data_IF_621723464484
#
_entry.id   IF_621723464484
#
_cell.length_a   1.000
_cell.length_b   1.000
_cell.length_c   1.000
_cell.angle_alpha   90.00
_cell.angle_beta   90.00
_cell.angle_gamma   90.00
#
_symmetry.space_group_name_H-M   'P 1'
#
loop_
_entity.id
_entity.type
_entity.pdbx_description
1 polymer ?
#
# COMPACT_ATOMS: atom_id res chain seq x y z
N UNK A 1 15.56 -20.83 21.66
CA UNK A 1 15.63 -20.86 20.36
C UNK A 1 14.36 -19.96 19.83
N UNK A 2 14.34 -18.74 19.54
CA UNK A 2 13.34 -17.71 19.15
C UNK A 2 13.03 -18.01 17.98
N UNK A 3 12.25 -18.72 17.62
CA UNK A 3 11.66 -19.07 16.56
C UNK A 3 11.16 -17.10 15.39
N UNK A 4 11.84 -16.66 14.72
CA UNK A 4 11.09 -15.67 14.70
C UNK A 4 10.01 -15.59 13.30
N UNK A 5 9.16 -15.18 13.83
CA UNK A 5 7.91 -15.45 13.03
C UNK A 5 7.97 -14.08 12.51
N UNK A 6 8.02 -13.85 10.84
CA UNK A 6 7.39 -13.48 10.01
C UNK A 6 6.26 -13.64 9.20
N UNK A 7 5.90 -12.18 9.20
CA UNK A 7 4.77 -12.72 8.15
C UNK A 7 4.92 -11.95 6.76
N UNK A 8 4.96 -13.08 5.57
CA UNK A 8 4.82 -12.27 4.47
C UNK A 8 3.25 -12.44 3.38
N UNK A 9 2.88 -10.83 3.74
CA UNK A 9 1.61 -11.01 2.99
C UNK A 9 2.20 -10.56 1.28
N UNK A 10 1.44 -11.86 0.26
CA UNK A 10 1.55 -11.68 -0.97
C UNK A 10 0.29 -11.26 -1.69
N UNK A 11 -0.14 -10.47 -2.57
CA UNK A 11 -1.29 -9.63 -2.73
C UNK A 11 -1.30 -10.01 -4.18
N UNK A 12 -1.95 -10.66 -4.76
CA UNK A 12 -2.78 -10.79 -6.28
C UNK A 12 -4.18 -9.98 -7.12
N UNK A 13 -4.41 -9.42 -7.70
CA UNK A 13 -5.67 -9.17 -8.16
C UNK A 13 -6.57 -9.83 -8.72
N UNK A 14 -7.69 -9.39 -8.91
CA UNK A 14 -8.12 -8.02 -8.89
C UNK A 14 -8.19 -7.72 -7.00
N UNK A 15 -7.39 -6.82 -6.10
CA UNK A 15 -6.86 -7.20 -4.49
C UNK A 15 -7.71 -6.15 -4.32
N UNK A 16 -9.04 -6.29 -3.95
CA UNK A 16 -9.66 -6.46 -2.78
C UNK A 16 -9.72 -7.50 -2.19
N UNK A 17 -8.87 -7.21 -1.07
CA UNK A 17 -8.51 -8.64 0.06
C UNK A 17 -9.87 -9.15 0.21
N UNK A 18 -10.70 -10.20 0.23
CA UNK A 18 -11.75 -10.86 0.53
C UNK A 18 -12.14 -10.39 1.70
N UNK A 19 -10.59 -10.64 2.97
CA UNK A 19 -11.01 -10.74 4.13
C UNK A 19 -10.04 -9.69 4.86
N UNK A 20 -9.85 -8.56 5.38
CA UNK A 20 -9.09 -7.78 6.32
C UNK A 20 -7.80 -8.57 6.88
N UNK A 21 -6.76 -8.54 6.45
CA UNK A 21 -5.61 -8.80 6.96
C UNK A 21 -5.46 -8.22 8.80
N UNK A 22 -5.50 -8.73 9.41
CA UNK A 22 -5.27 -8.09 11.21
C UNK A 22 -3.34 -8.88 11.74
N UNK A 23 -2.70 -8.00 12.20
CA UNK A 23 -1.69 -8.56 12.58
C UNK A 23 -1.64 -8.12 14.13
N UNK A 24 -1.22 -9.45 14.82
CA UNK A 24 -1.68 -9.83 15.95
C UNK A 24 -0.25 -8.96 16.82
N UNK A 25 0.80 -9.67 16.70
CA UNK A 25 2.18 -9.65 17.07
C UNK A 25 3.08 -9.82 15.73
N UNK A 26 4.14 -9.34 15.91
CA UNK A 26 5.32 -9.70 15.21
C UNK A 26 6.56 -9.01 15.85
N UNK A 27 8.02 -9.11 15.05
CA UNK A 27 9.43 -8.52 15.56
C UNK A 27 9.43 -7.44 14.30
N UNK A 28 9.44 -7.92 13.26
CA UNK A 28 9.38 -7.59 12.02
C UNK A 28 8.24 -7.27 10.83
N UNK A 29 8.06 -6.82 9.65
CA UNK A 29 6.97 -6.73 9.19
C UNK A 29 7.09 -6.58 7.53
N UNK A 30 7.32 -7.40 6.22
CA UNK A 30 7.07 -7.14 5.32
C UNK A 30 6.00 -7.47 4.71
N UNK A 31 5.05 -6.54 3.93
CA UNK A 31 3.75 -7.18 3.25
C UNK A 31 4.38 -6.37 1.45
N UNK A 32 4.27 -7.63 0.66
CA UNK A 32 4.85 -7.49 -0.74
C UNK A 32 3.66 -8.18 -1.63
N UNK A 33 3.61 -7.63 -3.21
CA UNK A 33 3.13 -7.74 -3.87
C UNK A 33 3.52 -7.46 -5.14
N UNK A 34 2.61 -7.94 -6.23
CA UNK A 34 2.74 -7.67 -7.32
C UNK A 34 1.77 -7.65 -8.60
N UNK A 35 1.59 -7.10 -9.50
CA UNK A 35 0.09 -7.10 -10.34
C UNK A 35 1.47 -6.37 -11.54
N UNK A 36 0.30 -7.26 -12.61
CA UNK A 36 0.79 -7.42 -14.19
C UNK A 36 -0.89 -6.60 -14.70
N UNK A 37 -0.59 -5.70 -15.63
CA UNK A 37 -1.81 -5.21 -15.71
C UNK A 37 -1.58 -3.58 -17.61
N UNK A 38 -2.54 -4.32 -18.01
CA UNK A 38 -2.60 -3.09 -19.35
C UNK A 38 -3.53 -1.77 -18.96
N UNK A 39 -2.53 -0.38 -18.38
CA UNK A 39 -3.02 0.69 -17.81
C UNK A 39 -3.33 1.52 -18.86
N UNK A 40 -4.29 1.94 -19.45
CA UNK A 40 -4.74 3.31 -20.20
C UNK A 40 -3.46 4.48 -20.07
N UNK A 41 -2.88 5.25 -20.70
CA UNK A 41 -1.50 5.88 -20.65
C UNK A 41 -1.91 6.84 -20.07
N UNK A 42 -0.81 7.12 -18.88
CA UNK A 42 -1.17 8.60 -17.77
C UNK A 42 -0.75 7.87 -16.86
N UNK A 43 -0.40 8.81 -15.93
CA UNK A 43 0.58 8.80 -14.67
C UNK A 43 -0.60 8.02 -13.40
N UNK A 44 0.00 7.42 -12.53
CA UNK A 44 -0.69 6.44 -11.53
C UNK A 44 -0.14 6.67 -10.34
N UNK A 45 -0.96 6.81 -9.31
CA UNK A 45 -0.31 6.48 -7.85
C UNK A 45 -0.67 5.33 -7.17
N UNK A 46 -0.02 4.57 -6.52
CA UNK A 46 -0.38 3.54 -5.92
C UNK A 46 -0.37 3.13 -4.18
N UNK A 47 -1.33 2.79 -3.59
CA UNK A 47 -1.96 3.20 -2.31
C UNK A 47 -1.58 2.12 -1.53
N UNK A 48 -1.32 1.64 0.32
CA UNK A 48 -1.94 0.63 0.74
C UNK A 48 -2.72 1.43 1.83
N UNK A 49 -4.04 0.37 2.25
CA UNK A 49 -4.71 1.16 2.29
C UNK A 49 -5.17 0.11 4.16
N UNK A 50 -4.41 1.10 5.24
CA UNK A 50 -4.18 0.34 6.15
C UNK A 50 -5.22 1.33 7.64
N UNK A 51 -4.99 -0.02 8.95
CA UNK A 51 -6.09 0.62 9.54
C UNK A 51 -4.90 0.75 11.12
N UNK A 52 -4.91 1.06 12.02
CA UNK A 52 -4.43 1.44 12.91
C UNK A 52 -5.26 0.81 14.20
N UNK A 53 -4.97 -0.27 14.76
CA UNK A 53 -6.18 -0.52 16.01
C UNK A 53 -7.45 -1.67 15.73
N UNK A 54 -7.86 -2.00 16.43
CA UNK A 54 -9.63 -2.75 16.12
C UNK A 54 -10.25 -2.51 16.11
N UNK A 55 -11.43 -2.05 14.92
CA UNK A 55 -12.59 -1.67 15.27
C UNK A 55 -13.44 -2.17 16.33
N UNK A 56 -13.86 -1.58 17.45
CA UNK A 56 -14.17 -2.61 18.74
C UNK A 56 -15.58 -1.77 18.77
N UNK A 57 -16.90 -2.03 19.01
CA UNK A 57 -18.12 -1.82 18.95
C UNK A 57 -18.20 -1.78 20.88
N UNK A 58 -18.56 -0.62 21.66
CA UNK A 58 -18.73 -0.09 23.06
C UNK A 58 -20.00 0.59 22.71
N UNK A 59 -20.82 0.07 23.50
CA UNK A 59 -22.59 0.26 23.68
C UNK A 59 -23.10 1.25 22.52
N UNK A 60 -23.00 0.55 21.40
CA UNK A 60 -23.70 0.84 19.87
C UNK A 60 -22.54 1.69 19.15
N UNK A 61 -21.60 2.36 20.02
CA UNK A 61 -20.43 3.35 19.00
C UNK A 61 -19.40 2.75 18.46
N UNK A 62 -19.27 2.80 17.66
CA UNK A 62 -17.51 2.30 16.94
C UNK A 62 -16.40 2.95 17.84
N UNK A 63 -15.56 2.12 18.66
CA UNK A 63 -14.52 3.02 19.64
C UNK A 63 -13.43 2.22 18.67
N UNK A 64 -12.37 2.71 18.45
CA UNK A 64 -10.56 2.02 18.52
C UNK A 64 -10.01 1.80 19.70
N UNK A 65 -9.65 0.18 20.17
CA UNK A 65 -9.29 0.14 21.20
C UNK A 65 -7.69 -0.10 20.45
N UNK A 66 -6.78 0.87 21.49
CA UNK A 66 -5.54 1.01 21.16
C UNK A 66 -4.83 0.07 22.21
N UNK A 67 -5.60 -1.13 22.44
CA UNK A 67 -4.64 -1.71 23.73
C UNK A 67 -3.60 -3.10 23.09
N UNK A 68 -3.41 -3.26 21.70
CA UNK A 68 -3.06 -3.88 20.33
C UNK A 68 -1.89 -3.10 19.96
N UNK A 69 -2.01 -1.81 19.85
CA UNK A 69 -1.26 -1.30 18.89
C UNK A 69 0.34 -0.81 19.57
N UNK A 70 1.13 -0.85 19.17
CA UNK A 70 2.85 -1.07 19.28
C UNK A 70 3.97 -1.17 18.49
N UNK A 71 4.77 -0.68 19.01
CA UNK A 71 6.17 -0.59 17.90
C UNK A 71 6.02 -0.35 16.41
N UNK A 72 5.03 0.70 16.41
CA UNK A 72 4.76 1.11 14.69
C UNK A 72 5.49 3.20 14.90
N UNK A 73 5.65 3.50 16.09
CA UNK A 73 5.86 5.06 16.34
C UNK A 73 7.49 4.76 16.15
N UNK A 74 8.42 3.77 17.06
CA UNK A 74 9.51 3.79 16.45
C UNK A 74 10.36 3.74 15.74
N UNK A 75 10.32 3.53 14.41
CA UNK A 75 10.79 4.12 13.14
C UNK A 75 9.82 3.99 11.81
N UNK A 76 10.18 4.85 11.03
CA UNK A 76 9.08 4.70 9.49
C UNK A 76 8.83 3.62 8.74
N UNK A 77 7.65 3.17 8.85
CA UNK A 77 7.24 2.26 7.86
C UNK A 77 7.78 3.08 5.91
N UNK A 78 8.91 1.91 5.28
CA UNK A 78 9.39 2.23 4.21
C UNK A 78 8.32 1.32 3.14
N UNK A 79 7.52 1.97 2.31
CA UNK A 79 6.53 1.91 1.23
C UNK A 79 7.75 2.04 -0.34
N UNK A 80 7.97 0.76 -1.26
CA UNK A 80 8.17 0.87 -2.49
C UNK A 80 7.38 0.20 -3.58
N UNK A 81 7.63 1.01 -4.48
CA UNK A 81 7.37 0.41 -5.66
C UNK A 81 8.51 0.22 -6.82
N UNK A 82 8.24 -0.56 -7.76
CA UNK A 82 9.37 -0.79 -9.00
C UNK A 82 8.28 -1.24 -10.15
N UNK A 83 8.66 -1.18 -11.39
CA UNK A 83 7.94 -1.51 -12.63
C UNK A 83 9.36 -2.04 -13.43
N UNK A 84 8.77 -3.48 -14.36
CA UNK A 84 9.58 -3.78 -15.37
C UNK A 84 9.88 -3.00 -16.44
N UNK A 85 9.92 -1.59 -16.48
CA UNK A 85 10.11 -1.04 -17.43
C UNK A 85 11.08 0.43 -16.67
N UNK A 86 11.51 0.09 -15.77
CA UNK A 86 12.41 0.44 -14.59
C UNK A 86 12.13 1.89 -13.75
N UNK A 87 11.11 2.08 -13.64
CA UNK A 87 10.22 3.44 -12.64
C UNK A 87 11.05 2.53 -11.14
N UNK A 88 10.68 3.28 -10.50
CA UNK A 88 10.79 3.25 -8.82
C UNK A 88 10.79 4.12 -8.15
N UNK A 89 9.78 4.07 -6.85
CA UNK A 89 9.42 5.58 -5.98
C UNK A 89 9.56 4.54 -4.98
N UNK A 90 9.52 5.75 -3.68
CA UNK A 90 9.32 5.03 -2.46
C UNK A 90 9.18 6.25 -1.50
N UNK A 91 8.29 6.06 -0.49
CA UNK A 91 7.80 6.96 0.18
C UNK A 91 8.23 6.38 2.09
N UNK A 92 8.13 6.97 3.19
CA UNK A 92 8.35 6.81 4.58
C UNK A 92 7.24 7.58 5.36
N UNK A 93 6.75 7.21 6.41
CA UNK A 93 6.56 7.66 7.48
C UNK A 93 5.93 6.79 8.36
N UNK A 94 5.46 7.40 9.41
CA UNK A 94 4.93 6.24 10.58
C UNK A 94 3.73 6.36 10.37
N UNK A 95 3.15 5.37 11.22
CA UNK A 95 1.57 4.62 11.27
C UNK A 95 1.77 5.50 12.97
N UNK A 96 0.72 6.35 13.19
CA UNK A 96 0.81 6.81 13.97
C UNK A 96 -0.37 7.29 14.44
N UNK A 97 -1.79 7.36 13.54
CA UNK A 97 -2.95 7.21 13.80
C UNK A 97 -3.87 6.19 13.89
N UNK A 98 -4.26 5.92 15.55
CA UNK A 98 -4.75 5.07 14.99
C UNK A 98 -6.58 5.02 15.08
N UNK A 99 -7.31 4.38 14.84
CA UNK A 99 -8.83 4.66 14.63
C UNK A 99 -9.43 4.56 13.47
N UNK A 100 -8.56 5.43 11.93
CA UNK A 100 -8.33 5.92 10.84
C UNK A 100 -8.29 4.56 9.86
N UNK A 101 -9.23 4.45 8.53
CA UNK A 101 -8.68 4.06 7.87
C UNK A 101 -8.00 4.83 6.64
N UNK A 102 -6.53 5.17 6.49
CA UNK A 102 -6.14 5.79 5.73
C UNK A 102 -5.04 4.85 4.63
N UNK A 103 -5.39 5.60 3.65
CA UNK A 103 -4.32 5.77 2.56
C UNK A 103 -2.91 5.78 2.15
N UNK A 104 -1.94 5.15 2.63
CA UNK A 104 -0.68 5.61 2.48
C UNK A 104 0.06 5.71 1.38
N UNK A 105 0.37 6.76 0.88
CA UNK A 105 1.55 6.55 -0.75
C UNK A 105 2.65 6.09 -0.75
N UNK A 106 2.50 4.99 -1.80
CA UNK A 106 3.84 4.51 -1.87
C UNK A 106 4.95 4.98 -2.77
N UNK A 107 3.81 5.75 -3.79
CA UNK A 107 4.59 6.04 -4.99
C UNK A 107 3.42 6.86 -6.03
N UNK A 108 4.70 7.21 -7.08
CA UNK A 108 3.86 7.21 -8.81
C UNK A 108 4.29 6.78 -9.70
N UNK A 109 3.70 5.79 -10.60
CA UNK A 109 4.36 5.61 -11.72
C UNK A 109 3.79 6.12 -12.95
N UNK A 110 4.43 5.65 -14.39
CA UNK A 110 3.59 5.78 -15.98
C UNK A 110 3.34 4.83 -16.55
N UNK A 111 2.13 4.82 -16.73
CA UNK A 111 1.70 4.34 -17.97
C UNK A 111 2.39 4.72 -19.60
N UNK A 112 3.23 3.46 -20.17
CA UNK A 112 3.35 4.79 -21.40
C UNK A 112 2.23 4.01 -23.00
N UNK A 113 1.72 3.16 -22.08
CA UNK A 113 1.09 2.46 -23.55
C UNK A 113 -0.20 1.38 -22.99
N UNK A 114 -1.01 1.87 -23.50
CA UNK A 114 -2.08 0.54 -23.07
C UNK A 114 -2.35 -1.13 -23.40
N UNK A 115 -0.84 -0.98 -24.29
CA UNK A 115 -1.23 -2.23 -24.93
C UNK A 115 -0.30 -3.42 -24.39
N UNK A 116 0.91 -2.58 -23.99
CA UNK A 116 2.00 -3.13 -23.21
C UNK A 116 1.34 -3.40 -21.42
N UNK A 117 1.85 -4.61 -21.15
CA UNK A 117 1.15 -5.17 -19.60
C UNK A 117 2.82 -4.48 -18.75
N UNK A 118 2.37 -3.36 -17.76
CA UNK A 118 3.22 -3.38 -16.69
C UNK A 118 3.34 -4.03 -15.68
N UNK A 119 4.46 -4.85 -15.32
CA UNK A 119 3.90 -5.31 -13.85
C UNK A 119 4.84 -3.90 -12.90
N UNK A 120 4.09 -4.41 -11.73
CA UNK A 120 4.29 -3.29 -10.92
C UNK A 120 4.43 -4.17 -9.34
N UNK A 121 6.10 -4.33 -8.70
CA UNK A 121 5.99 -4.82 -7.86
C UNK A 121 6.18 -4.08 -7.11
N UNK A 122 5.28 -3.89 -5.66
CA UNK A 122 5.51 -3.09 -4.23
C UNK A 122 5.46 -3.79 -3.29
N UNK A 123 6.12 -3.20 -1.89
CA UNK A 123 6.02 -3.56 -0.57
C UNK A 123 5.52 -2.64 0.36
N UNK A 124 5.49 -3.00 1.62
CA UNK A 124 5.67 -2.00 2.75
C UNK A 124 6.68 -2.98 3.95
N UNK A 125 7.82 -2.12 4.44
CA UNK A 125 8.19 -2.76 5.01
C UNK A 125 9.11 -1.76 6.23
N UNK A 126 8.82 -2.47 7.26
CA UNK A 126 9.36 -2.06 8.95
C UNK A 126 10.13 -3.13 9.51
N UNK A 127 11.47 -3.05 9.69
CA UNK A 127 12.24 -3.73 10.26
C UNK A 127 12.69 -2.93 11.41
N UNK A 128 12.62 -3.09 12.49
CA UNK A 128 12.70 -2.82 13.77
C UNK A 128 13.96 -3.42 14.45
N UNK A 129 13.31 -4.82 14.44
CA UNK A 129 13.58 -6.11 15.57
C UNK A 129 14.23 -5.87 17.16
N UNK A 130 14.10 -4.26 17.16
CA UNK A 130 14.38 -3.82 19.01
C UNK A 130 12.87 -3.88 19.94
N UNK A 131 11.76 -3.86 19.21
CA UNK A 131 10.47 -4.05 19.81
C UNK A 131 8.97 -4.85 18.71
N UNK A 132 8.31 -5.61 19.85
CA UNK A 132 7.69 -6.37 19.10
C UNK A 132 6.45 -5.14 18.26
N UNK A 133 5.48 -5.38 17.23
CA UNK A 133 4.64 -5.00 16.58
C UNK A 133 3.53 -5.66 16.47
N UNK A 134 2.40 -4.67 16.65
CA UNK A 134 0.89 -5.42 16.67
C UNK A 134 -0.42 -4.17 16.40
N UNK A 135 -1.58 -4.80 15.86
CA UNK A 135 -2.77 -3.70 16.39
C UNK A 135 -2.65 -3.33 14.50
N UNK A 136 -2.18 -4.11 13.37
CA UNK A 136 -2.01 -3.18 12.11
C UNK A 136 -3.45 -4.14 11.55
N UNK A 137 -3.94 -3.56 10.26
CA UNK A 137 -4.94 -3.78 9.28
C UNK A 137 -4.51 -3.57 8.20
N UNK A 138 -4.51 -4.56 7.56
CA UNK A 138 -4.43 -4.11 5.93
C UNK A 138 -5.52 -4.81 5.23
N UNK A 139 -5.98 -3.89 4.45
CA UNK A 139 -7.10 -4.19 3.88
C UNK A 139 -7.21 -3.88 2.24
N UNK A 140 -5.82 -3.28 1.17
CA UNK A 140 -6.02 -3.57 -0.27
C UNK A 140 -4.62 -2.80 -0.32
N UNK A 141 -4.76 -2.91 -1.49
CA UNK A 141 -3.25 -1.86 -2.63
C UNK A 141 -4.63 -1.27 -3.58
N UNK A 142 -4.93 -0.44 -3.92
CA UNK A 142 -5.07 0.43 -4.44
C UNK A 142 -4.61 1.10 -5.91
N UNK A 143 -4.37 1.49 -7.16
CA UNK A 143 -3.86 2.12 -8.15
C UNK A 143 -4.99 2.98 -8.48
N UNK A 144 -4.61 4.33 -9.01
CA UNK A 144 -5.51 5.56 -8.96
C UNK A 144 -5.00 6.35 -9.85
N UNK A 145 -5.68 6.43 -11.18
CA UNK A 145 -4.87 7.66 -11.80
C UNK A 145 -4.67 9.13 -11.26
N UNK A 146 -3.36 9.45 -11.57
CA UNK A 146 -3.23 10.68 -10.90
C UNK A 146 -3.22 12.15 -11.99
N UNK A 147 -3.99 13.05 -11.22
CA UNK A 147 -4.39 14.23 -11.89
C UNK A 147 -4.55 14.28 -13.78
N UNK A 148 -5.40 12.97 -13.59
CA UNK A 148 -5.95 12.85 -15.13
C UNK A 148 -6.82 14.09 -15.11
N UNK A 149 -6.40 15.33 -16.89
CA UNK A 149 -7.36 16.23 -17.27
C UNK A 149 -7.63 15.54 -18.55
N UNK A 150 -8.95 14.58 -18.70
CA UNK A 150 -8.94 14.51 -20.10
C UNK A 150 -9.16 16.15 -20.80
N UNK A 151 -8.30 16.31 -22.07
CA UNK A 151 -8.27 17.25 -23.34
C UNK A 151 -7.24 17.81 -23.52
N UNK A 152 -5.85 17.52 -23.95
CA UNK A 152 -5.24 17.80 -24.80
C UNK A 152 -4.68 17.03 -26.00
N UNK A 153 -5.65 16.64 -26.80
CA UNK A 153 -4.77 16.95 -27.77
C UNK A 153 -4.75 18.12 -28.56
N UNK A 154 -3.77 18.35 -29.35
CA UNK A 154 -3.30 19.53 -30.53
C UNK A 154 -3.16 18.34 -31.06
N UNK A 155 -2.98 16.89 -31.60
CA UNK A 155 -2.24 16.53 -32.91
C UNK A 155 -3.11 16.81 -33.79
N UNK A 156 -3.37 18.09 -34.26
CA UNK A 156 -4.07 18.22 -36.29
C UNK A 156 -2.46 18.01 -36.64
N UNK A 157 -2.27 17.01 -37.40
CA UNK A 157 -1.78 16.79 -38.79
C UNK A 157 -2.45 16.37 -39.77
N UNK A 158 -2.61 17.27 -40.25
CA UNK A 158 -3.15 17.39 -41.47
C UNK A 158 -2.49 18.31 -42.68
N UNK A 159 -1.17 17.69 -43.29
CA UNK A 159 -0.94 18.94 -44.55
C UNK A 159 -1.23 17.87 -45.88
N UNK A 160 -2.26 18.36 -46.27
CA UNK A 160 -2.18 17.91 -47.96
C UNK A 160 -3.23 18.82 -48.45
#
# INVERSE_FOLDING_TARGET
>A
MMVKKGIDIVISLPARFRMVAYLQQTWWLEARGELEFCFPEGMYSLFFRLHLGRAAKRLGRRVCSPEHIHGWDKKPVKFQLSTSDGQFAQSKCYLDEPGSWIHYHVGDFISRSCNIPINIKFSMIQIDCTHTKGGLCVDSVSILPKGFRPGFDPVTFSTA
#
